data_IF_536143832559
#
_entry.id   IF_536143832559
#
_cell.length_a   1.000
_cell.length_b   1.000
_cell.length_c   1.000
_cell.angle_alpha   90.00
_cell.angle_beta   90.00
_cell.angle_gamma   90.00
#
_symmetry.space_group_name_H-M   'P 1'
#
loop_
_entity.id
_entity.type
_entity.pdbx_description
1 polymer ?
#
# COMPACT_ATOMS: atom_id res chain seq x y z
N UNK A 1 -4.55 3.99 14.15
CA UNK A 1 -4.96 5.55 13.67
C UNK A 1 -5.43 6.43 14.60
N UNK A 2 -5.58 7.39 14.68
CA UNK A 2 -6.28 8.51 15.53
C UNK A 2 -7.29 8.73 14.36
N UNK A 3 -8.72 9.04 14.81
CA UNK A 3 -9.67 10.29 14.11
C UNK A 3 -8.95 11.32 14.03
N UNK A 4 -9.01 11.82 12.55
CA UNK A 4 -8.32 12.65 12.03
C UNK A 4 -7.36 12.75 11.65
N UNK A 5 -6.82 11.41 11.82
CA UNK A 5 -5.71 11.33 10.95
C UNK A 5 -5.10 11.31 9.60
N UNK A 6 -3.90 11.32 8.97
CA UNK A 6 -3.91 11.23 7.29
C UNK A 6 -3.33 10.17 7.06
N UNK A 7 -3.45 9.09 6.19
CA UNK A 7 -3.09 8.82 5.34
C UNK A 7 -2.68 9.02 3.96
N UNK A 8 -1.00 8.38 3.57
CA UNK A 8 -0.30 9.12 2.73
C UNK A 8 -0.23 7.85 1.66
N UNK A 9 -0.44 7.59 0.56
CA UNK A 9 0.29 6.62 -0.06
C UNK A 9 1.13 7.56 -1.72
N UNK A 10 2.27 7.11 -1.73
CA UNK A 10 2.94 7.55 -3.14
C UNK A 10 3.51 6.40 -3.57
N UNK A 11 2.96 6.18 -4.86
CA UNK A 11 2.96 5.21 -5.96
C UNK A 11 4.16 5.61 -7.15
N UNK A 12 4.65 4.52 -7.57
CA UNK A 12 5.49 5.07 -8.72
C UNK A 12 5.01 4.21 -9.65
N UNK A 13 4.00 3.69 -9.81
CA UNK A 13 3.53 2.80 -11.01
C UNK A 13 1.96 3.25 -11.02
N UNK A 14 1.54 3.09 -12.01
CA UNK A 14 0.17 2.98 -12.85
C UNK A 14 -0.88 1.89 -11.95
N UNK A 15 -0.41 0.57 -12.08
CA UNK A 15 -1.43 -0.36 -11.31
C UNK A 15 -1.22 0.06 -10.14
N UNK A 16 -0.66 0.56 -9.43
CA UNK A 16 -0.52 0.70 -7.64
C UNK A 16 -1.23 2.40 -7.91
N UNK A 17 -1.77 2.71 -8.37
CA UNK A 17 -2.14 4.32 -8.80
C UNK A 17 -3.50 3.82 -8.44
N UNK A 18 -4.00 2.45 -9.56
CA UNK A 18 -5.08 2.56 -9.50
C UNK A 18 -5.90 2.14 -8.82
N UNK A 19 -5.02 0.91 -8.05
CA UNK A 19 -5.55 0.34 -7.08
C UNK A 19 -5.84 1.13 -5.70
N UNK A 20 -5.01 1.91 -5.32
CA UNK A 20 -5.25 3.05 -4.13
C UNK A 20 -6.45 3.86 -4.70
N UNK A 21 -6.65 4.33 -6.07
CA UNK A 21 -7.78 5.10 -6.30
C UNK A 21 -9.18 4.15 -6.18
N UNK A 22 -9.34 3.35 -6.74
CA UNK A 22 -10.42 2.36 -6.05
C UNK A 22 -10.70 1.98 -4.64
N UNK A 23 -9.90 1.63 -3.97
CA UNK A 23 -9.90 1.71 -2.86
C UNK A 23 -9.97 3.23 -2.15
N UNK A 24 -9.77 3.91 -2.29
CA UNK A 24 -10.08 5.50 -1.49
C UNK A 24 -11.66 5.10 -1.84
N UNK A 25 -12.23 5.37 -3.27
CA UNK A 25 -13.17 5.27 -3.88
C UNK A 25 -14.16 4.79 -3.37
N UNK A 26 -13.71 3.30 -2.67
CA UNK A 26 -14.92 2.36 -2.26
C UNK A 26 -14.80 2.53 -0.52
N UNK A 27 -13.99 3.79 0.25
CA UNK A 27 -14.28 3.86 1.40
C UNK A 27 -14.42 5.25 1.46
N UNK A 28 -14.49 6.12 0.14
CA UNK A 28 -15.22 7.14 0.66
C UNK A 28 -16.87 7.42 0.07
N UNK A 29 -17.33 5.99 -0.91
CA UNK A 29 -18.56 6.04 -1.30
C UNK A 29 -19.59 5.42 -0.01
N UNK A 30 -18.78 4.90 0.82
CA UNK A 30 -19.65 3.92 2.03
C UNK A 30 -20.64 2.69 1.85
N UNK A 31 -21.14 2.43 1.91
CA UNK A 31 -22.34 1.01 2.14
C UNK A 31 -23.70 1.91 1.62
N UNK A 32 -24.21 1.23 0.44
CA UNK A 32 -24.76 0.98 -0.42
C UNK A 32 -26.40 1.69 0.76
N UNK A 33 -26.73 2.54 0.93
CA UNK A 33 -27.87 3.08 2.00
C UNK A 33 -29.20 2.78 1.03
N UNK A 34 -30.64 1.75 1.23
CA UNK A 34 -31.84 2.10 0.98
C UNK A 34 -32.18 3.57 1.00
N UNK A 35 -32.67 3.80 -0.06
CA UNK A 35 -33.44 5.23 -0.04
C UNK A 35 -34.91 4.73 0.90
N UNK A 36 -34.86 5.24 1.88
CA UNK A 36 -36.32 4.94 2.28
C UNK A 36 -36.52 5.33 4.11
N UNK A 37 -35.37 4.93 4.63
CA UNK A 37 -34.73 5.48 6.01
C UNK A 37 -34.87 6.69 6.38
N UNK A 38 -35.22 7.13 7.19
CA UNK A 38 -35.50 8.48 8.13
C UNK A 38 -34.06 9.52 9.00
N UNK A 39 -33.41 8.00 9.01
CA UNK A 39 -31.86 8.08 10.04
C UNK A 39 -30.81 7.25 9.26
N UNK A 40 -29.76 7.52 8.79
CA UNK A 40 -28.81 6.81 8.07
C UNK A 40 -27.92 6.46 9.34
N UNK A 41 -28.26 4.47 9.61
CA UNK A 41 -27.38 4.31 10.52
C UNK A 41 -25.82 4.51 10.67
N UNK A 42 -25.39 4.84 11.76
CA UNK A 42 -23.96 5.39 11.46
C UNK A 42 -22.57 4.20 10.56
N UNK A 43 -22.97 3.15 10.89
CA UNK A 43 -22.95 1.84 9.98
C UNK A 43 -22.39 2.13 8.25
N UNK A 44 -23.34 3.47 8.07
CA UNK A 44 -23.40 3.62 6.50
C UNK A 44 -22.49 4.86 6.17
N UNK A 45 -21.52 5.13 7.53
CA UNK A 45 -20.89 6.95 7.22
C UNK A 45 -19.61 6.13 6.26
N UNK A 46 -19.16 7.17 5.74
CA UNK A 46 -18.21 6.82 5.03
C UNK A 46 -16.64 7.11 5.46
N UNK A 47 -15.96 5.78 5.84
CA UNK A 47 -14.97 5.83 6.58
C UNK A 47 -13.56 6.87 6.42
N UNK A 48 -13.52 7.39 4.93
CA UNK A 48 -12.46 7.91 4.47
C UNK A 48 -12.84 8.95 3.85
N UNK A 49 -12.22 10.50 4.28
CA UNK A 49 -12.35 11.66 2.94
C UNK A 49 -11.04 11.74 2.53
N UNK A 50 -11.32 11.96 0.57
CA UNK A 50 -10.10 12.42 0.39
C UNK A 50 -9.62 14.02 0.36
N UNK A 51 -8.62 13.98 0.60
CA UNK A 51 -8.27 15.64 0.68
C UNK A 51 -7.81 15.89 -0.45
N UNK A 52 -7.31 15.31 -1.71
CA UNK A 52 -7.26 15.82 -2.75
C UNK A 52 -7.57 14.64 -3.99
N UNK A 53 -8.49 15.65 -4.96
CA UNK A 53 -9.41 14.95 -6.01
C UNK A 53 -8.28 14.14 -7.24
N UNK A 54 -7.41 15.19 -7.71
CA UNK A 54 -6.00 15.09 -8.51
C UNK A 54 -4.98 13.99 -7.12
N UNK A 55 -4.16 13.89 -7.81
CA UNK A 55 -3.02 13.03 -7.02
C UNK A 55 -1.87 14.12 -7.05
N UNK A 56 -0.79 14.11 -6.51
CA UNK A 56 -0.17 15.59 -6.24
C UNK A 56 1.10 14.74 -7.01
N UNK A 57 1.87 15.38 -8.11
CA UNK A 57 2.74 15.55 -8.52
C UNK A 57 4.07 15.68 -8.43
N UNK A 58 5.30 15.09 -8.77
CA UNK A 58 6.24 15.97 -8.44
C UNK A 58 6.39 16.96 -9.19
N UNK A 59 6.99 18.71 -8.84
CA UNK A 59 7.36 19.80 -8.97
C UNK A 59 8.87 20.04 -10.25
N UNK A 60 8.75 20.63 -10.99
CA UNK A 60 10.22 20.91 -11.79
C UNK A 60 11.49 21.23 -10.93
N UNK A 61 11.41 21.09 -9.98
CA UNK A 61 12.98 21.44 -9.15
C UNK A 61 12.71 19.69 -8.53
N UNK A 62 11.59 19.03 -8.11
CA UNK A 62 11.91 17.60 -7.49
C UNK A 62 12.43 16.39 -8.64
N UNK A 63 11.77 17.25 -9.79
CA UNK A 63 12.60 16.32 -11.00
C UNK A 63 14.06 16.92 -11.48
N UNK A 64 14.73 17.75 -11.79
CA UNK A 64 15.68 18.38 -11.45
C UNK A 64 16.73 17.79 -10.30
N UNK A 65 16.62 17.76 -9.14
CA UNK A 65 17.16 16.68 -8.08
C UNK A 65 16.96 15.52 -7.88
N UNK A 66 15.79 14.97 -8.27
CA UNK A 66 15.69 13.66 -8.46
C UNK A 66 14.50 12.90 -9.67
N UNK A 67 15.53 12.45 -10.84
CA UNK A 67 14.52 11.75 -12.11
C UNK A 67 13.88 10.79 -11.21
N UNK A 68 13.97 9.62 -10.75
CA UNK A 68 12.87 8.60 -10.01
C UNK A 68 11.57 9.44 -9.81
N UNK A 69 11.64 10.57 -9.34
CA UNK A 69 10.38 11.45 -8.62
C UNK A 69 9.10 11.78 -9.90
N UNK A 70 9.56 11.40 -11.07
CA UNK A 70 8.82 11.61 -12.46
C UNK A 70 7.74 10.81 -12.53
N UNK A 71 7.52 9.53 -11.72
CA UNK A 71 6.37 8.59 -11.98
C UNK A 71 5.62 8.71 -10.51
N UNK A 72 6.55 9.51 -9.65
CA UNK A 72 5.42 10.11 -8.34
C UNK A 72 4.19 10.62 -8.64
N UNK A 73 3.00 9.53 -7.96
CA UNK A 73 1.97 10.17 -7.62
C UNK A 73 1.65 10.12 -6.28
N UNK A 74 0.93 11.27 -5.46
CA UNK A 74 1.08 11.22 -3.83
C UNK A 74 -0.65 11.28 -4.17
N UNK A 75 -1.25 10.82 -3.12
CA UNK A 75 -2.59 10.21 -2.62
C UNK A 75 -2.52 10.23 -1.43
N UNK A 76 -3.40 11.77 -0.73
CA UNK A 76 -3.80 12.23 0.63
C UNK A 76 -5.47 11.35 1.37
N UNK A 77 -5.74 10.47 2.00
CA UNK A 77 -7.36 10.78 2.65
C UNK A 77 -7.15 11.30 4.25
N UNK A 78 -7.81 11.01 4.43
CA UNK A 78 -8.66 11.80 5.88
C UNK A 78 -9.66 10.84 7.06
N UNK A 79 -8.79 10.02 7.62
CA UNK A 79 -9.59 9.42 8.52
C UNK A 79 -10.92 10.08 9.29
N UNK A 80 -12.08 9.77 8.96
CA UNK A 80 -13.03 10.13 9.68
C UNK A 80 -13.67 9.57 10.74
N UNK A 81 -13.83 8.21 11.05
CA UNK A 81 -13.88 7.28 12.36
C UNK A 81 -12.99 6.22 12.66
N UNK A 82 -12.70 6.31 13.71
CA UNK A 82 -12.34 5.13 14.34
C UNK A 82 -12.41 3.83 14.64
N UNK A 83 -13.53 3.70 14.69
CA UNK A 83 -14.62 2.59 14.78
C UNK A 83 -14.19 1.97 13.99
N UNK A 84 -14.27 2.03 12.63
CA UNK A 84 -14.64 1.49 11.37
C UNK A 84 -13.17 1.14 10.69
N UNK A 85 -12.42 1.45 11.04
CA UNK A 85 -11.20 0.70 10.14
C UNK A 85 -10.51 -0.37 10.92
N UNK A 86 -10.64 -1.19 11.88
CA UNK A 86 -10.58 -2.44 12.93
C UNK A 86 -11.42 -3.61 11.98
N UNK A 87 -12.55 -3.53 11.60
CA UNK A 87 -13.83 -4.39 11.16
C UNK A 87 -12.90 -4.10 9.37
N UNK A 88 -12.35 -3.44 8.64
CA UNK A 88 -12.13 -3.42 7.40
C UNK A 88 -10.29 -4.35 7.62
N UNK A 89 -9.83 -4.05 8.16
CA UNK A 89 -8.56 -5.13 8.26
C UNK A 89 -8.79 -6.53 8.30
N UNK A 90 -9.56 -6.60 9.08
CA UNK A 90 -10.11 -8.32 9.45
C UNK A 90 -11.04 -8.67 8.07
N UNK A 91 -12.04 -8.15 7.46
CA UNK A 91 -13.04 -8.37 6.44
C UNK A 91 -11.30 -9.17 5.16
N UNK A 92 -10.66 -8.10 4.85
CA UNK A 92 -9.68 -8.15 3.81
C UNK A 92 -8.67 -9.08 4.09
N UNK A 93 -8.31 -9.45 5.22
CA UNK A 93 -7.08 -10.89 5.70
C UNK A 93 -8.31 -11.92 5.50
N UNK A 94 -8.59 -12.25 4.66
CA UNK A 94 -9.44 -13.64 4.63
C UNK A 94 -8.35 -14.96 5.91
N UNK A 95 -8.25 -15.49 6.23
CA UNK A 95 -7.08 -16.41 6.69
C UNK A 95 -7.18 -17.67 5.62
N UNK A 96 -6.12 -17.53 4.83
CA UNK A 96 -5.73 -18.71 4.18
C UNK A 96 -5.60 -20.10 5.04
N UNK A 97 -6.81 -20.97 4.51
CA UNK A 97 -7.05 -22.11 5.27
C UNK A 97 -5.59 -22.80 5.12
N UNK A 98 -5.91 -23.83 7.07
CA UNK A 98 -4.24 -23.98 7.53
C UNK A 98 -3.98 -25.19 7.24
N UNK A 99 -4.71 -25.76 6.24
CA UNK A 99 -4.55 -26.85 5.16
C UNK A 99 -3.57 -26.92 4.04
N UNK A 100 -3.60 -25.53 3.62
CA UNK A 100 -3.57 -25.20 2.59
C UNK A 100 -1.45 -24.77 2.81
N UNK A 101 -1.57 -24.16 3.91
CA UNK A 101 -0.07 -23.73 4.20
C UNK A 101 0.95 -24.97 4.69
N UNK A 102 0.07 -25.80 5.03
CA UNK A 102 1.06 -27.15 5.89
C UNK A 102 1.14 -27.75 4.75
N UNK A 103 0.46 -27.65 3.41
CA UNK A 103 1.18 -28.87 2.49
C UNK A 103 1.91 -28.09 1.46
N UNK A 104 2.13 -26.70 1.51
CA UNK A 104 3.40 -26.65 0.68
C UNK A 104 4.72 -26.82 0.96
N UNK A 105 5.51 -27.56 0.40
CA UNK A 105 6.80 -27.89 0.46
C UNK A 105 7.76 -26.77 0.92
N UNK A 106 8.21 -27.07 2.13
CA UNK A 106 9.53 -25.75 2.46
C UNK A 106 10.60 -25.86 1.54
N UNK A 107 10.54 -25.33 0.88
CA UNK A 107 11.88 -25.41 -0.14
C UNK A 107 13.11 -24.43 0.53
N UNK A 108 13.69 -25.54 1.31
CA UNK A 108 15.16 -24.47 2.17
C UNK A 108 15.79 -23.71 1.53
N UNK A 109 15.55 -22.77 1.66
CA UNK A 109 16.63 -21.42 1.15
C UNK A 109 18.76 -21.85 1.05
N UNK A 110 18.35 -22.43 0.07
CA UNK A 110 19.54 -22.52 -1.63
C UNK A 110 20.55 -20.98 -0.69
N UNK A 111 21.38 -21.33 0.29
CA UNK A 111 22.22 -20.06 1.06
C UNK A 111 22.98 -20.26 -0.51
N UNK A 112 23.07 -18.98 -1.70
CA UNK A 112 24.45 -18.92 -2.60
C UNK A 112 25.45 -18.40 -1.30
N UNK A 113 26.54 -18.87 -1.59
CA UNK A 113 27.64 -18.82 -0.98
C UNK A 113 27.82 -17.12 -1.21
N UNK A 114 28.41 -16.22 -0.04
CA UNK A 114 28.57 -15.38 0.03
C UNK A 114 29.53 -14.84 -0.89
N UNK A 115 29.63 -14.17 -1.82
CA UNK A 115 31.24 -13.66 -2.82
C UNK A 115 32.42 -13.12 -1.94
N UNK A 116 33.21 -13.57 -1.07
CA UNK A 116 33.92 -12.73 -0.16
C UNK A 116 35.18 -14.05 -0.18
N UNK A 117 35.05 -14.94 -0.80
CA UNK A 117 36.35 -15.65 -0.77
C UNK A 117 36.53 -15.52 -2.60
N UNK A 118 36.71 -14.35 -3.05
CA UNK A 118 37.44 -14.21 -4.41
C UNK A 118 39.06 -13.68 -4.36
N UNK A 119 39.17 -13.16 -3.31
CA UNK A 119 41.05 -12.73 -3.14
C UNK A 119 41.56 -13.60 -1.91
N UNK A 120 42.18 -14.39 -2.76
CA UNK A 120 43.63 -14.98 -2.85
C UNK A 120 43.81 -15.97 -3.45
N UNK A 121 43.48 -16.40 -4.58
CA UNK A 121 44.27 -17.21 -5.88
C UNK A 121 44.75 -16.53 -7.18
N UNK A 122 45.13 -15.53 -6.73
CA UNK A 122 46.30 -15.03 -8.31
C UNK A 122 47.82 -15.54 -7.35
N UNK A 123 48.12 -16.46 -7.82
CA UNK A 123 49.85 -16.54 -7.85
C UNK A 123 49.93 -16.02 -9.41
N UNK A 124 50.24 -14.28 -9.16
CA UNK A 124 50.51 -13.40 -10.99
C UNK A 124 52.01 -13.27 -10.12
N UNK A 125 52.93 -13.61 -10.34
CA UNK A 125 54.23 -13.37 -10.17
C UNK A 125 54.50 -12.30 -11.21
N UNK A 126 54.70 -10.79 -10.39
CA UNK A 126 54.88 -9.84 -10.83
C UNK A 126 56.26 -10.46 -12.06
N UNK A 127 56.88 -10.15 -13.41
CA UNK A 127 58.30 -9.75 -14.01
C UNK A 127 57.70 -8.67 -15.16
#
# INVERSE_FOLDING_TARGET
MKVDGRISVITFHSLEDRLCKQVFQEYEKGPEVPRGLPVIPEAYTPKLKRVNRKPITATEEDLDDNNRARSAKLRVAEILNKEQLIMAVEKVYQPYDEQVYNSIPKQQPQTKPRKEDCFEKSGCTIN
#
